data_IF_677027389117
#
_entry.id   IF_677027389117
#
_cell.length_a   1.000
_cell.length_b   1.000
_cell.length_c   1.000
_cell.angle_alpha   90.00
_cell.angle_beta   90.00
_cell.angle_gamma   90.00
#
_symmetry.space_group_name_H-M   'P 1'
#
loop_
_entity.id
_entity.type
_entity.pdbx_description
1 polymer ?
#
# COMPACT_ATOMS: atom_id res chain seq x y z
N UNK A 1 -0.25 10.66 -5.10
CA UNK A 1 1.28 10.17 -5.98
C UNK A 1 1.59 10.50 -7.59
N UNK A 2 2.02 11.23 -7.76
CA UNK A 2 2.46 11.41 -9.42
C UNK A 2 3.85 11.28 -9.49
N UNK A 3 4.02 10.83 -10.97
CA UNK A 3 5.91 10.54 -11.52
C UNK A 3 5.76 11.84 -12.44
N UNK A 4 6.87 12.41 -11.81
CA UNK A 4 7.27 13.62 -13.22
C UNK A 4 8.52 13.43 -13.83
N UNK A 5 8.34 13.20 -15.42
CA UNK A 5 9.70 13.15 -16.49
C UNK A 5 10.32 14.61 -16.07
N UNK A 6 11.74 14.44 -15.76
CA UNK A 6 12.77 15.94 -15.48
C UNK A 6 12.83 16.63 -17.02
N UNK A 7 12.68 15.69 -18.06
CA UNK A 7 13.03 16.14 -19.37
C UNK A 7 11.92 16.59 -20.12
N UNK A 8 10.70 16.16 -19.79
CA UNK A 8 9.55 17.03 -20.84
C UNK A 8 8.78 17.85 -19.99
N UNK A 9 9.19 17.80 -17.89
CA UNK A 9 8.23 18.59 -17.44
C UNK A 9 6.77 17.66 -16.95
N UNK A 10 6.31 16.88 -18.09
CA UNK A 10 5.05 16.40 -17.73
C UNK A 10 4.66 15.49 -16.17
N UNK A 11 3.51 15.68 -15.92
CA UNK A 11 3.28 14.77 -14.65
C UNK A 11 2.19 14.35 -14.59
N UNK A 12 1.97 12.46 -14.47
CA UNK A 12 0.88 11.94 -14.34
C UNK A 12 0.54 11.86 -13.30
N UNK A 13 -0.90 11.03 -13.10
CA UNK A 13 -1.33 10.23 -11.46
C UNK A 13 -0.66 9.19 -11.95
N UNK A 14 -0.29 8.39 -10.87
CA UNK A 14 0.21 6.70 -11.05
C UNK A 14 -0.57 6.35 -10.02
N UNK A 15 -1.50 6.55 -9.38
CA UNK A 15 -1.72 5.88 -8.49
C UNK A 15 -2.71 4.84 -8.58
N UNK A 16 -2.53 3.33 -8.00
CA UNK A 16 -3.33 2.29 -8.38
C UNK A 16 -4.72 2.92 -8.69
N UNK A 17 -5.62 2.59 -9.83
CA UNK A 17 -7.01 2.76 -9.55
C UNK A 17 -8.11 1.09 -9.02
N UNK A 18 -8.62 1.50 -8.44
CA UNK A 18 -9.60 0.12 -7.89
C UNK A 18 -10.67 0.14 -8.53
N UNK A 19 -11.07 -1.48 -8.95
CA UNK A 19 -12.28 -1.59 -9.65
C UNK A 19 -13.58 -1.40 -9.08
N UNK A 20 -14.38 -1.09 -10.00
CA UNK A 20 -16.03 -0.68 -9.48
C UNK A 20 -16.55 -2.04 -7.78
N UNK A 21 -16.92 -1.27 -7.07
CA UNK A 21 -17.16 -1.58 -6.25
C UNK A 21 -16.41 -2.17 -5.06
N UNK A 22 -14.60 -1.99 -5.37
CA UNK A 22 -13.53 -2.41 -4.52
C UNK A 22 -13.35 -0.74 -3.85
N UNK A 23 -12.80 -0.56 -2.56
CA UNK A 23 -11.57 0.66 -2.51
C UNK A 23 -10.84 0.22 -1.73
N UNK A 24 -9.56 0.39 -2.44
CA UNK A 24 -8.19 0.41 -1.92
C UNK A 24 -8.01 1.86 -1.14
N UNK A 25 -7.03 1.44 -0.14
CA UNK A 25 -6.74 1.95 1.25
C UNK A 25 -5.32 2.77 1.13
N UNK A 26 -5.20 3.40 1.03
CA UNK A 26 -3.41 3.75 1.33
C UNK A 26 -3.07 5.49 2.47
N UNK A 27 -2.26 5.05 2.73
CA UNK A 27 -1.52 5.92 3.83
C UNK A 27 -1.17 7.17 3.29
N UNK A 28 -1.32 8.17 3.58
CA UNK A 28 -0.78 9.70 2.83
C UNK A 28 1.07 9.67 2.70
N UNK A 29 1.74 8.80 3.46
CA UNK A 29 2.40 8.04 3.15
C UNK A 29 3.02 7.13 2.62
N UNK A 30 1.91 6.20 1.76
CA UNK A 30 2.10 5.17 1.65
C UNK A 30 3.48 4.67 1.07
N UNK A 31 4.30 3.42 1.19
CA UNK A 31 5.34 3.30 0.63
C UNK A 31 5.52 3.17 -0.74
N UNK A 32 6.71 3.57 -1.18
CA UNK A 32 6.90 3.34 -2.85
C UNK A 32 8.36 2.27 -2.75
N UNK A 33 8.54 1.64 -3.05
CA UNK A 33 10.03 1.03 -3.24
C UNK A 33 10.04 0.77 -5.07
N UNK A 34 11.21 1.51 -5.50
CA UNK A 34 11.67 0.70 -6.88
C UNK A 34 12.50 -0.83 -6.38
N UNK A 35 12.76 -1.67 -7.71
CA UNK A 35 13.29 -3.08 -7.69
C UNK A 35 14.73 -3.07 -7.88
N UNK A 36 15.31 -3.57 -6.83
CA UNK A 36 16.97 -3.53 -7.40
C UNK A 36 17.27 -4.29 -8.63
N UNK A 37 17.12 -5.20 -8.91
CA UNK A 37 16.49 -5.76 -10.63
C UNK A 37 16.26 -4.95 -11.58
N UNK A 38 15.60 -4.13 -11.61
CA UNK A 38 14.84 -3.47 -12.51
C UNK A 38 14.26 -1.94 -12.17
N UNK A 39 14.78 -0.71 -12.61
CA UNK A 39 13.87 0.35 -12.42
C UNK A 39 13.18 0.74 -13.19
N UNK A 40 12.24 0.04 -13.72
CA UNK A 40 11.09 0.33 -14.33
C UNK A 40 9.75 -0.10 -13.53
N UNK A 41 10.37 -1.57 -12.86
CA UNK A 41 9.66 -1.86 -11.68
C UNK A 41 9.20 -1.80 -10.32
N UNK A 42 8.12 -0.78 -10.01
CA UNK A 42 7.51 -0.38 -8.70
C UNK A 42 7.26 -1.04 -8.30
N UNK A 43 6.98 -1.12 -6.69
CA UNK A 43 6.26 -1.72 -5.48
C UNK A 43 5.41 -0.16 -5.08
N UNK A 44 4.04 -0.22 -4.72
CA UNK A 44 3.59 0.39 -3.71
C UNK A 44 2.44 -0.59 -2.72
N UNK A 45 2.62 0.22 -1.92
CA UNK A 45 1.77 -0.67 -0.06
C UNK A 45 0.77 0.97 -0.53
N UNK A 46 -0.72 -0.07 -0.30
CA UNK A 46 -1.99 0.13 -0.01
C UNK A 46 -2.05 -0.94 1.18
N UNK A 47 -4.02 -1.36 1.29
CA UNK A 47 -3.93 -2.33 2.05
C UNK A 47 -4.02 -3.86 1.19
N UNK A 48 -3.32 -3.59 -0.12
CA UNK A 48 -3.00 -4.90 -1.04
C UNK A 48 -1.07 -4.07 -1.72
N UNK A 49 -0.61 -5.36 -2.29
CA UNK A 49 1.03 -4.56 -2.37
C UNK A 49 0.64 -4.81 -3.67
N UNK A 50 0.76 -3.33 -4.28
CA UNK A 50 0.88 -3.24 -6.11
C UNK A 50 2.14 -3.05 -6.62
N UNK A 51 2.08 -4.17 -7.86
CA UNK A 51 3.44 -3.98 -8.40
C UNK A 51 3.61 -3.64 -9.92
N UNK A 52 3.81 -2.26 -10.03
CA UNK A 52 3.85 -2.07 -12.04
C UNK A 52 5.07 -2.61 -12.53
N UNK A 53 5.79 -3.14 -13.71
CA UNK A 53 6.47 -3.19 -14.65
C UNK A 53 6.81 -2.15 -15.62
N UNK A 54 6.03 -1.26 -15.69
CA UNK A 54 6.26 0.06 -16.51
C UNK A 54 5.94 1.62 -15.76
N UNK A 55 6.86 2.18 -14.70
CA UNK A 55 6.63 2.98 -13.70
C UNK A 55 5.63 3.59 -13.38
N UNK A 56 4.76 2.57 -13.08
CA UNK A 56 3.69 3.25 -12.89
C UNK A 56 2.55 3.50 -13.85
N UNK A 57 2.46 3.34 -15.03
CA UNK A 57 1.24 3.65 -16.17
C UNK A 57 0.31 1.95 -16.19
N UNK A 58 1.01 0.73 -15.67
CA UNK A 58 -0.32 -0.11 -14.96
C UNK A 58 -0.01 -0.51 -14.09
N UNK A 59 -0.99 -1.30 -13.36
CA UNK A 59 -0.56 -1.78 -11.69
C UNK A 59 -1.03 -3.57 -11.88
N UNK A 60 -0.27 -4.22 -11.41
CA UNK A 60 -1.19 -5.52 -10.93
C UNK A 60 -1.15 -5.80 -9.32
N UNK A 61 -2.18 -6.58 -8.69
CA UNK A 61 -2.05 -6.65 -7.61
C UNK A 61 -1.64 -7.53 -7.22
N UNK A 62 -0.33 -7.63 -6.06
CA UNK A 62 -0.09 -8.87 -5.75
C UNK A 62 -0.36 -9.70 -4.01
N UNK A 63 -1.29 -10.56 -4.38
CA UNK A 63 -2.22 -12.01 -3.32
C UNK A 63 -3.29 -11.11 -3.12
N UNK A 64 -3.65 -11.12 -1.54
CA UNK A 64 -4.86 -10.71 -0.96
C UNK A 64 -4.56 -9.12 -0.12
N UNK A 65 -5.43 -9.28 0.25
CA UNK A 65 -5.41 -7.85 1.52
C UNK A 65 -4.37 -8.47 2.30
N UNK A 66 -3.57 -7.69 2.24
CA UNK A 66 -2.50 -7.54 3.62
C UNK A 66 -2.17 -7.02 4.91
N UNK A 67 -4.04 -6.78 5.21
CA UNK A 67 -4.49 -6.07 6.51
C UNK A 67 -5.17 -7.30 7.35
N UNK A 68 -5.29 -7.27 8.59
CA UNK A 68 -6.95 -7.11 8.93
C UNK A 68 -8.41 -6.88 8.76
N UNK A 69 -7.95 -6.08 7.89
CA UNK A 69 -9.25 -5.22 7.51
C UNK A 69 -10.21 -5.02 8.17
N UNK A 70 -9.59 -4.45 9.42
CA UNK A 70 -10.41 -3.56 11.02
C UNK A 70 -11.16 -2.68 10.39
N UNK A 71 -12.26 -2.17 10.79
CA UNK A 71 -12.84 -0.93 10.82
C UNK A 71 -12.27 0.17 12.18
N UNK A 72 -11.59 1.02 11.66
CA UNK A 72 -11.38 2.25 12.55
C UNK A 72 -12.42 2.70 13.20
N UNK A 73 -13.70 3.02 12.90
CA UNK A 73 -14.65 3.37 13.57
C UNK A 73 -15.29 3.00 14.87
N UNK A 74 -15.06 1.58 14.40
CA UNK A 74 -15.70 0.28 15.38
C UNK A 74 -14.55 0.12 16.61
N UNK A 75 -13.30 0.85 16.36
CA UNK A 75 -12.85 0.21 17.59
C UNK A 75 -12.68 1.32 18.65
N UNK A 76 -12.65 1.02 20.02
CA UNK A 76 -13.27 1.73 20.79
C UNK A 76 -11.78 2.81 21.41
N UNK A 77 -11.70 3.98 21.70
CA UNK A 77 -10.90 4.91 22.08
C UNK A 77 -11.07 5.11 23.27
N UNK A 78 -10.15 5.00 24.35
CA UNK A 78 -10.35 5.12 26.08
C UNK A 78 -11.51 4.77 26.59
N UNK A 79 -11.90 3.55 25.65
CA UNK A 79 -13.49 2.94 26.36
C UNK A 79 -14.83 3.53 25.44
N UNK A 80 -14.82 4.13 24.66
CA UNK A 80 -15.71 4.63 23.89
C UNK A 80 -15.06 4.26 22.18
N UNK A 81 -16.50 3.77 21.65
CA UNK A 81 -16.38 3.72 19.99
C UNK A 81 -16.90 5.30 19.76
N UNK A 82 -15.63 5.68 18.82
CA UNK A 82 -16.25 7.04 17.97
C UNK A 82 -17.48 7.20 17.61
N UNK A 83 -18.22 8.33 17.59
CA UNK A 83 -19.38 8.67 16.85
C UNK A 83 -19.24 10.15 15.52
N UNK A 84 -19.96 10.44 15.05
CA UNK A 84 -19.74 11.67 14.43
C UNK A 84 -19.43 12.41 15.36
N UNK A 85 -19.83 12.57 16.48
CA UNK A 85 -19.50 14.32 17.38
C UNK A 85 -18.46 13.87 18.19
N UNK A 86 -17.48 12.63 17.78
CA UNK A 86 -16.31 12.54 18.46
C UNK A 86 -14.65 13.61 17.72
N UNK A 87 -14.51 14.58 18.15
CA UNK A 87 -13.53 15.47 17.47
C UNK A 87 -12.35 14.72 17.39
N UNK A 88 -11.95 14.87 16.43
CA UNK A 88 -10.64 14.49 15.79
C UNK A 88 -10.34 13.02 15.85
N UNK A 89 -12.06 12.57 15.17
CA UNK A 89 -12.17 11.00 15.37
C UNK A 89 -10.98 9.99 14.54
N UNK A 90 -10.25 10.60 13.64
CA UNK A 90 -9.02 9.82 13.05
C UNK A 90 -7.66 10.26 13.44
N UNK A 91 -7.45 11.50 14.01
CA UNK A 91 -6.35 12.02 14.67
C UNK A 91 -5.40 12.44 13.54
N UNK A 92 -5.93 12.75 12.44
CA UNK A 92 -5.24 12.80 10.46
C UNK A 92 -4.86 11.82 10.33
N UNK A 93 -4.94 10.18 10.50
CA UNK A 93 -5.38 9.44 9.60
C UNK A 93 -6.08 9.00 8.42
N UNK A 94 -5.91 9.10 7.54
CA UNK A 94 -6.36 8.93 6.27
C UNK A 94 -7.37 8.21 5.84
N UNK A 95 -6.33 6.57 6.25
CA UNK A 95 -6.66 5.62 5.68
C UNK A 95 -6.11 4.58 6.83
N UNK A 96 -7.08 3.54 7.36
CA UNK A 96 -6.34 2.24 8.25
C UNK A 96 -7.23 1.17 7.88
N UNK A 97 -7.00 -0.03 8.03
CA UNK A 97 -5.48 -0.31 7.64
C UNK A 97 -4.62 -0.17 6.14
N UNK A 98 -3.56 -0.19 6.46
CA UNK A 98 -2.75 -0.15 5.50
C UNK A 98 -1.14 -0.67 5.36
N UNK A 99 -0.29 -1.09 4.39
CA UNK A 99 0.88 -1.31 4.19
C UNK A 99 1.39 -0.11 4.73
N UNK A 100 2.77 -0.46 5.38
CA UNK A 100 3.76 1.18 5.68
C UNK A 100 4.63 1.31 5.56
N UNK A 101 5.70 -0.11 5.49
CA UNK A 101 6.62 -0.72 4.82
C UNK A 101 6.75 -2.22 3.89
N UNK A 102 7.86 -1.93 2.69
CA UNK A 102 7.92 -2.57 1.93
C UNK A 102 9.89 -3.44 1.33
N UNK A 103 9.85 -4.20 1.43
CA UNK A 103 11.11 -4.57 1.24
C UNK A 103 11.45 -5.81 0.29
N UNK A 104 11.91 -5.24 -1.10
CA UNK A 104 12.09 -6.36 -1.85
C UNK A 104 13.75 -7.24 -1.65
N UNK A 105 14.47 -8.05 -1.86
CA UNK A 105 15.75 -8.43 -1.29
C UNK A 105 16.30 -8.18 -2.39
N UNK A 106 17.71 -7.36 -2.36
CA UNK A 106 18.17 -7.01 -3.34
C UNK A 106 19.23 -8.89 -4.09
N UNK A 107 19.30 -9.72 -2.89
CA UNK A 107 19.60 -10.85 -3.73
C UNK A 107 18.75 -12.06 -4.34
N UNK A 108 17.16 -11.65 -4.65
CA UNK A 108 16.44 -12.01 -4.98
C UNK A 108 14.99 -11.99 -5.18
N UNK A 109 14.51 -11.68 -6.69
CA UNK A 109 13.81 -10.46 -6.71
C UNK A 109 12.55 -11.58 -6.36
N UNK A 110 12.10 -12.35 -6.08
CA UNK A 110 10.90 -13.27 -5.47
C UNK A 110 10.54 -12.74 -4.02
N UNK A 111 11.91 -12.83 -3.69
CA UNK A 111 11.57 -12.44 -2.04
C UNK A 111 11.27 -10.88 -1.41
N UNK A 112 10.19 -10.82 -1.15
CA UNK A 112 9.16 -9.51 -0.84
C UNK A 112 8.81 -9.84 0.57
N UNK A 113 8.73 -8.58 1.66
CA UNK A 113 8.27 -8.55 2.57
C UNK A 113 7.33 -7.02 2.61
N UNK A 114 6.19 -7.32 3.50
CA UNK A 114 5.31 -6.28 3.77
C UNK A 114 5.31 -6.27 5.04
N UNK A 115 5.01 -4.81 5.66
CA UNK A 115 4.28 -4.67 7.25
C UNK A 115 3.35 -3.24 6.99
N UNK A 116 2.39 -3.72 8.15
CA UNK A 116 1.21 -2.93 7.99
C UNK A 116 1.17 -2.04 9.58
N UNK A 117 0.56 -1.33 9.45
CA UNK A 117 0.06 -0.22 10.64
C UNK A 117 -1.11 -1.23 11.71
N UNK A 118 -1.85 -2.41 11.27
CA UNK A 118 -2.53 -2.92 12.07
C UNK A 118 -1.43 -4.34 12.78
N UNK A 119 -0.24 -4.29 12.12
CA UNK A 119 0.55 -5.39 13.37
C UNK A 119 1.40 -6.86 12.24
N UNK A 120 0.73 -6.83 11.13
CA UNK A 120 0.91 -7.51 9.96
C UNK A 120 2.50 -7.42 9.59
N UNK A 121 3.06 -8.55 9.61
CA UNK A 121 4.43 -8.56 8.69
C UNK A 121 4.29 -10.14 7.92
N UNK A 122 4.43 -9.70 6.81
CA UNK A 122 4.32 -10.61 5.29
C UNK A 122 5.28 -10.99 4.66
N UNK A 123 5.44 -12.56 4.17
CA UNK A 123 6.56 -12.19 3.21
C UNK A 123 6.32 -13.70 1.85
N UNK A 124 6.55 -12.74 0.98
CA UNK A 124 6.32 -13.56 -0.42
C UNK A 124 7.26 -14.17 -1.06
N UNK A 125 7.71 -15.42 -1.29
CA UNK A 125 9.06 -16.34 -1.66
C UNK A 125 8.85 -16.64 -3.08
N UNK A 126 7.69 -15.90 -3.98
CA UNK A 126 7.21 -16.57 -5.18
C UNK A 126 6.96 -15.00 -5.96
N UNK A 127 7.44 -13.96 -5.38
CA UNK A 127 7.11 -12.51 -6.68
C UNK A 127 5.79 -12.26 -6.07
N UNK A 128 5.31 -12.51 -4.69
CA UNK A 128 4.25 -11.99 -4.19
C UNK A 128 2.69 -12.61 -4.94
N UNK A 129 2.54 -13.58 -5.46
CA UNK A 129 1.69 -14.57 -6.02
C UNK A 129 1.34 -15.82 -4.47
N UNK A 130 2.02 -15.75 -3.08
CA UNK A 130 1.79 -16.22 -2.06
C UNK A 130 1.90 -15.41 -1.12
N UNK A 131 1.45 -15.37 0.07
CA UNK A 131 1.99 -14.72 1.69
C UNK A 131 1.44 -15.61 2.65
N UNK A 132 2.36 -15.62 3.26
CA UNK A 132 2.60 -16.00 4.83
C UNK A 132 2.83 -15.12 6.00
#
# INVERSE_FOLDING_TARGET
>A
MNRRDLKTHESRNIRPPAPEGERYRFQWNSPIVISAFDSHTIYYGGNYLFKSTDRGDSWTRLGNDQTNGQDRDKLPIMGKVPNKYTLSRHDGVQAWPAITTISESPMNKDLLWDGTDDGNLQVSRDGGKTWK
#
